data_IF_215504306506
#
_entry.id   IF_215504306506
#
_cell.length_a   1.000
_cell.length_b   1.000
_cell.length_c   1.000
_cell.angle_alpha   90.00
_cell.angle_beta   90.00
_cell.angle_gamma   90.00
#
_symmetry.space_group_name_H-M   'P 1'
#
loop_
_entity.id
_entity.type
_entity.pdbx_description
1 polymer ?
#
# COMPACT_ATOMS: atom_id res chain seq x y z
N UNK A 1 -13.70 25.32 7.78
CA UNK A 1 -14.20 23.67 7.62
C UNK A 1 -12.80 23.35 6.58
N UNK A 2 -11.73 22.86 7.63
CA UNK A 2 -10.55 22.23 7.13
C UNK A 2 -10.98 20.99 6.16
N UNK A 3 -10.82 21.07 5.07
CA UNK A 3 -10.70 19.53 4.21
C UNK A 3 -10.18 18.84 4.65
N UNK A 4 -10.59 17.35 4.94
CA UNK A 4 -10.04 16.07 5.64
C UNK A 4 -9.36 15.63 4.31
N UNK A 5 -8.25 15.76 4.00
CA UNK A 5 -7.94 14.62 2.31
C UNK A 5 -8.03 13.21 2.86
N UNK A 6 -9.15 12.59 2.06
CA UNK A 6 -8.70 10.75 2.38
C UNK A 6 -7.47 10.38 2.30
N UNK A 7 -7.31 9.39 3.00
CA UNK A 7 -6.26 8.51 3.25
C UNK A 7 -5.85 7.95 1.57
N UNK A 8 -6.99 7.42 1.14
CA UNK A 8 -6.76 6.11 0.11
C UNK A 8 -8.47 6.42 -0.45
N UNK A 9 -7.75 6.28 -1.70
CA UNK A 9 -8.59 6.42 -2.73
C UNK A 9 -9.66 4.98 -3.25
N UNK A 10 -10.92 4.82 -3.63
CA UNK A 10 -11.65 3.61 -4.31
C UNK A 10 -11.10 3.32 -5.42
N UNK A 11 -10.58 4.39 -6.34
CA UNK A 11 -10.23 4.27 -7.52
C UNK A 11 -8.90 3.33 -7.69
N UNK A 12 -8.12 3.93 -6.75
CA UNK A 12 -6.81 3.49 -6.90
C UNK A 12 -7.17 1.71 -6.11
N UNK A 13 -7.62 1.87 -4.92
CA UNK A 13 -7.87 0.49 -4.57
C UNK A 13 -8.58 -0.48 -6.03
N UNK A 14 -9.24 -0.18 -6.79
CA UNK A 14 -9.90 -0.92 -8.13
C UNK A 14 -8.90 -0.92 -8.90
N UNK A 15 -7.73 -0.26 -9.15
CA UNK A 15 -6.70 -0.63 -10.41
C UNK A 15 -5.51 -1.25 -9.79
N UNK A 16 -5.63 -1.16 -8.02
CA UNK A 16 -4.81 -2.51 -7.67
C UNK A 16 -5.41 -3.66 -7.32
N UNK A 17 -6.63 -3.62 -7.41
CA UNK A 17 -7.17 -4.94 -7.92
C UNK A 17 -7.55 -5.77 -9.36
N UNK A 18 -7.40 -4.90 -9.91
CA UNK A 18 -7.22 -5.30 -11.46
C UNK A 18 -6.14 -5.19 -12.33
N UNK A 19 -4.75 -4.21 -11.70
CA UNK A 19 -3.57 -4.41 -12.70
C UNK A 19 -2.33 -4.86 -11.21
N UNK A 20 -3.02 -4.59 -10.27
CA UNK A 20 -2.19 -5.51 -8.72
C UNK A 20 -2.27 -6.53 -8.57
N UNK A 21 -0.77 -7.34 -8.16
CA UNK A 21 -0.56 -8.49 -8.37
C UNK A 21 -2.04 -9.42 -6.77
N UNK A 22 -2.42 -10.88 -7.36
CA UNK A 22 -3.27 -10.99 -6.45
C UNK A 22 -3.18 -10.90 -4.63
N UNK A 23 -4.27 -9.34 -4.68
CA UNK A 23 -4.17 -9.60 -2.83
C UNK A 23 -3.43 -7.97 -3.04
N UNK A 24 -3.10 -7.00 -3.84
CA UNK A 24 -2.44 -5.69 -3.66
C UNK A 24 -3.45 -4.58 -3.07
N UNK A 25 -4.72 -4.70 -3.57
CA UNK A 25 -5.42 -4.14 -3.20
C UNK A 25 -5.88 -4.30 -1.28
N UNK A 26 -5.52 -5.28 -0.90
CA UNK A 26 -5.85 -5.53 0.51
C UNK A 26 -4.41 -4.86 1.01
N UNK A 27 -3.53 -5.28 1.47
CA UNK A 27 -2.05 -4.77 1.45
C UNK A 27 -2.32 -3.18 1.73
N UNK A 28 -3.23 -2.50 0.47
CA UNK A 28 -3.75 -1.23 -0.04
C UNK A 28 -4.10 -0.59 1.40
N UNK A 29 -5.46 -1.61 1.27
CA UNK A 29 -6.25 -0.71 2.58
C UNK A 29 -5.70 -0.93 4.03
N UNK A 30 -4.28 -1.30 4.24
CA UNK A 30 -4.03 -1.63 5.52
C UNK A 30 -4.39 -3.13 6.05
N UNK A 31 -5.05 -4.34 5.45
CA UNK A 31 -5.04 -5.77 6.03
C UNK A 31 -4.28 -6.97 5.39
N UNK A 32 -3.03 -6.83 6.30
CA UNK A 32 -1.89 -6.98 5.66
C UNK A 32 -2.30 -8.79 5.44
N UNK A 33 -2.68 -9.73 6.96
CA UNK A 33 -2.99 -10.75 7.05
C UNK A 33 -3.63 -11.54 5.85
N UNK A 34 -4.95 -10.57 5.61
CA UNK A 34 -5.79 -11.29 4.61
C UNK A 34 -5.05 -10.81 3.36
N UNK A 35 -3.95 -9.72 2.97
CA UNK A 35 -3.75 -10.02 1.65
C UNK A 35 -2.82 -10.72 1.55
N UNK A 36 -1.94 -11.54 2.61
CA UNK A 36 -1.29 -12.58 2.31
C UNK A 36 -1.59 -13.94 2.14
N UNK A 37 -3.20 -14.19 3.08
CA UNK A 37 -3.98 -14.96 2.57
C UNK A 37 -4.22 -14.99 0.78
N UNK A 38 -5.07 -13.59 0.50
CA UNK A 38 -4.79 -13.49 -0.79
C UNK A 38 -3.78 -14.12 -1.85
N UNK A 39 -2.65 -13.29 -1.45
CA UNK A 39 -1.72 -13.90 -2.26
C UNK A 39 -1.41 -15.15 -2.51
N UNK A 40 -0.74 -15.91 -1.35
CA UNK A 40 -1.20 -17.49 -1.27
C UNK A 40 -1.87 -18.30 -2.11
N UNK A 41 -3.08 -17.98 -1.95
CA UNK A 41 -4.44 -18.65 -2.26
C UNK A 41 -5.27 -18.55 -3.66
N UNK A 42 -4.34 -17.39 -4.24
CA UNK A 42 -4.85 -16.45 -5.72
C UNK A 42 -6.32 -16.42 -5.29
N UNK A 43 -6.34 -15.63 -4.13
CA UNK A 43 -7.65 -14.38 -3.32
C UNK A 43 -8.88 -16.11 -3.50
N UNK A 44 -8.31 -17.17 -2.73
CA UNK A 44 -9.17 -18.04 -2.69
C UNK A 44 -9.54 -18.90 -3.78
N UNK A 45 -9.14 -19.18 -4.83
CA UNK A 45 -9.50 -20.37 -6.44
C UNK A 45 -10.03 -18.95 -7.18
N UNK A 46 -10.13 -17.66 -6.80
CA UNK A 46 -10.54 -16.41 -7.70
C UNK A 46 -11.93 -16.20 -7.30
N UNK A 47 -12.50 -16.80 -6.59
CA UNK A 47 -14.13 -16.54 -5.83
C UNK A 47 -13.59 -14.93 -4.86
N UNK A 48 -12.86 -15.14 -3.76
CA UNK A 48 -12.75 -13.84 -3.40
C UNK A 48 -11.78 -12.45 -4.07
N UNK A 49 -11.51 -12.62 -5.20
CA UNK A 49 -10.99 -11.75 -6.05
C UNK A 49 -12.54 -11.10 -6.49
N UNK A 50 -13.64 -11.66 -6.89
CA UNK A 50 -15.00 -11.17 -7.15
C UNK A 50 -15.77 -10.46 -6.43
N UNK A 51 -15.35 -11.27 -5.18
CA UNK A 51 -16.17 -10.14 -3.92
C UNK A 51 -15.61 -9.36 -3.10
N UNK A 52 -14.30 -9.31 -3.51
CA UNK A 52 -13.46 -7.90 -3.34
C UNK A 52 -13.95 -6.63 -4.27
N UNK A 53 -15.25 -7.08 -5.40
CA UNK A 53 -14.93 -6.07 -5.80
C UNK A 53 -16.51 -4.96 -4.76
N UNK A 54 -16.98 -5.64 -4.06
CA UNK A 54 -18.17 -5.26 -3.03
C UNK A 54 -17.32 -4.52 -1.63
N UNK A 55 -16.40 -5.42 -1.25
CA UNK A 55 -15.60 -5.08 -0.05
C UNK A 55 -14.97 -4.03 -0.10
N UNK A 56 -14.43 -3.27 -1.48
CA UNK A 56 -13.25 -2.19 -1.54
C UNK A 56 -13.74 -1.01 -0.87
N UNK A 57 -15.17 -0.52 -1.22
CA UNK A 57 -15.65 0.68 -0.74
C UNK A 57 -15.71 0.77 0.85
N UNK A 58 -15.90 -0.69 1.76
CA UNK A 58 -15.71 -0.97 3.04
C UNK A 58 -14.53 -1.06 3.64
N UNK A 59 -13.23 -1.87 2.66
CA UNK A 59 -11.99 -1.58 3.67
C UNK A 59 -11.25 0.22 3.28
N UNK A 60 -11.94 0.63 1.70
CA UNK A 60 -11.98 2.28 2.11
C UNK A 60 -11.86 2.91 3.59
N UNK A 61 -13.23 3.00 3.81
CA UNK A 61 -14.08 3.57 4.78
C UNK A 61 -13.00 3.29 6.02
N UNK A 62 -12.80 2.02 6.43
CA UNK A 62 -11.93 1.04 7.95
C UNK A 62 -10.17 2.06 7.67
N UNK A 63 -9.65 1.87 6.32
CA UNK A 63 -8.36 2.58 6.29
C UNK A 63 -8.76 3.89 6.46
N UNK A 64 -9.58 4.66 6.23
CA UNK A 64 -9.58 6.14 6.83
C UNK A 64 -9.90 6.38 8.36
N UNK A 65 -10.39 6.11 8.80
CA UNK A 65 -10.22 5.80 9.82
C UNK A 65 -8.98 5.57 11.03
N UNK A 66 -8.53 4.58 10.32
CA UNK A 66 -7.24 3.99 10.48
C UNK A 66 -5.69 4.79 10.60
N UNK A 67 -6.11 5.35 9.46
CA UNK A 67 -4.75 6.17 8.99
C UNK A 67 -4.75 7.82 8.73
N UNK A 68 -3.67 8.39 9.22
CA UNK A 68 -3.78 9.91 9.39
C UNK A 68 -2.76 10.51 8.17
N UNK A 69 -3.71 11.18 7.38
CA UNK A 69 -3.45 11.99 6.36
C UNK A 69 -2.49 13.30 6.14
N UNK A 70 -1.87 13.29 5.05
CA UNK A 70 -0.45 14.36 5.73
C UNK A 70 0.67 14.35 4.22
N UNK A 71 1.68 14.81 4.72
CA UNK A 71 2.38 15.66 3.17
C UNK A 71 2.98 14.23 2.59
N UNK A 72 2.68 12.78 3.26
CA UNK A 72 3.08 11.43 2.17
C UNK A 72 1.69 10.97 1.78
N UNK A 73 1.36 11.06 0.41
CA UNK A 73 0.40 10.19 -0.04
C UNK A 73 0.30 8.95 -0.08
N UNK A 74 -0.37 8.06 0.38
CA UNK A 74 -0.97 6.69 0.10
C UNK A 74 -0.92 6.16 -1.39
N UNK A 75 -1.54 6.70 -1.51
CA UNK A 75 -1.87 6.24 -2.96
C UNK A 75 -0.44 6.57 -3.96
N UNK A 76 -0.20 7.47 -4.17
CA UNK A 76 1.36 7.61 -4.55
C UNK A 76 2.16 6.51 -4.64
N UNK A 77 2.08 6.60 -2.96
CA UNK A 77 3.53 5.35 -2.52
C UNK A 77 3.29 3.85 -2.68
N UNK A 78 1.69 3.62 -2.57
CA UNK A 78 1.19 2.48 -3.13
C UNK A 78 1.34 2.06 -4.92
N UNK A 79 1.39 3.37 -5.63
CA UNK A 79 1.74 3.36 -7.09
C UNK A 79 3.27 2.52 -7.38
N UNK A 80 4.17 3.62 -6.30
CA UNK A 80 5.25 3.21 -6.77
C UNK A 80 5.58 2.20 -6.23
N UNK A 81 5.22 1.75 -5.21
CA UNK A 81 5.44 0.06 -4.24
C UNK A 81 4.95 -0.96 -5.99
N UNK A 82 3.99 -0.59 -5.95
CA UNK A 82 2.97 -1.54 -6.91
C UNK A 82 4.09 -1.96 -8.28
N UNK A 83 4.23 -0.63 -9.05
CA UNK A 83 4.91 -0.47 -10.06
C UNK A 83 6.24 -0.32 -10.26
N UNK A 84 7.23 0.33 -9.32
CA UNK A 84 8.77 0.43 -9.44
C UNK A 84 9.36 0.59 -7.87
N UNK A 85 8.41 -0.84 -7.22
CA UNK A 85 9.08 -1.40 -5.88
C UNK A 85 10.36 -1.88 -5.91
N UNK A 86 11.00 -2.67 -7.07
CA UNK A 86 11.98 -3.04 -7.40
C UNK A 86 12.92 -2.56 -7.50
N UNK A 87 13.09 -1.07 -7.83
CA UNK A 87 13.66 -0.02 -7.38
C UNK A 87 14.03 0.61 -6.16
N UNK A 88 13.00 0.82 -5.33
CA UNK A 88 12.88 1.28 -4.04
C UNK A 88 12.35 2.81 -4.37
N UNK A 89 11.61 2.89 -5.34
CA UNK A 89 11.58 4.65 -5.52
C UNK A 89 10.19 4.93 -4.41
N UNK A 90 9.25 4.06 -3.57
CA UNK A 90 8.79 4.22 -2.61
C UNK A 90 9.40 4.72 -1.63
N UNK A 91 10.90 4.01 -1.27
CA UNK A 91 11.48 4.22 -0.15
C UNK A 91 11.94 6.10 -0.49
N UNK A 92 12.67 6.07 -2.19
CA UNK A 92 13.07 7.72 -2.14
C UNK A 92 11.66 8.47 -1.98
N UNK A 93 10.65 8.43 -2.06
CA UNK A 93 9.35 9.05 -1.95
C UNK A 93 9.32 9.73 -0.46
N UNK A 94 9.38 8.33 0.50
CA UNK A 94 9.53 8.48 1.36
C UNK A 94 10.70 9.16 2.63
N UNK A 95 11.43 9.83 1.23
CA UNK A 95 13.07 10.37 1.99
C UNK A 95 14.35 9.15 2.72
N UNK A 96 13.73 7.74 2.30
CA UNK A 96 14.81 6.66 3.00
C UNK A 96 15.63 6.09 2.19
N UNK A 97 16.60 7.63 1.55
CA UNK A 97 17.69 7.64 0.72
C UNK A 97 18.70 6.09 0.76
N UNK A 98 19.22 5.86 2.13
CA UNK A 98 19.96 4.61 2.28
C UNK A 98 19.11 3.01 2.05
N UNK A 99 17.96 2.99 2.51
CA UNK A 99 17.24 1.68 2.05
C UNK A 99 16.83 1.39 0.28
N UNK A 100 16.52 3.04 -0.15
CA UNK A 100 15.86 3.18 -1.36
C UNK A 100 17.20 2.88 -2.10
N UNK A 101 18.98 3.19 -2.14
CA UNK A 101 19.62 2.87 -2.44
C UNK A 101 19.95 1.16 -2.46
N UNK A 102 19.95 0.83 -1.50
CA UNK A 102 19.86 -0.73 -1.01
C UNK A 102 19.04 -1.78 -1.99
N UNK A 103 17.86 -0.66 -2.18
CA UNK A 103 16.59 -1.90 -2.93
C UNK A 103 16.93 -1.62 -4.37
N UNK A 104 17.57 -0.23 -5.04
CA UNK A 104 18.38 -0.28 -6.13
C UNK A 104 19.40 -1.14 -6.64
N UNK A 105 20.25 -1.27 -6.27
CA UNK A 105 21.45 -2.08 -5.76
C UNK A 105 21.25 -3.85 -6.02
N UNK A 106 19.98 -4.26 -5.28
CA UNK A 106 19.94 -5.84 -4.75
C UNK A 106 18.27 -5.83 -5.53
N UNK A 107 17.44 -5.20 -6.32
CA UNK A 107 16.20 -5.30 -6.81
C UNK A 107 15.60 -5.84 -5.63
N UNK A 108 15.34 -4.71 -5.07
CA UNK A 108 14.50 -4.46 -3.58
C UNK A 108 14.74 -5.53 -2.25
N UNK A 109 15.93 -6.10 -2.22
CA UNK A 109 16.45 -6.38 -1.49
C UNK A 109 15.88 -8.23 -1.67
N UNK A 110 16.74 -8.80 -3.17
CA UNK A 110 16.05 -10.20 -3.29
C UNK A 110 14.41 -10.09 -3.21
N UNK A 111 13.62 -9.53 -3.04
CA UNK A 111 12.23 -9.46 -3.43
C UNK A 111 12.13 -9.02 -1.94
N UNK A 112 12.72 -10.00 -0.75
CA UNK A 112 11.63 -10.26 0.55
C UNK A 112 11.85 -8.55 1.30
N UNK A 113 12.76 -7.41 0.81
CA UNK A 113 11.96 -5.86 1.00
C UNK A 113 10.50 -5.55 0.37
N UNK A 114 10.37 -6.09 -0.41
CA UNK A 114 9.31 -5.72 -1.24
C UNK A 114 8.01 -6.65 -0.24
N UNK A 115 8.32 -7.55 0.19
CA UNK A 115 7.35 -8.24 0.75
C UNK A 115 6.63 -7.33 2.17
N UNK A 116 8.42 -7.26 2.65
CA UNK A 116 7.85 -6.19 3.86
C UNK A 116 7.58 -4.88 3.89
N UNK A 117 7.31 -4.25 2.95
CA UNK A 117 6.93 -2.86 2.42
C UNK A 117 5.67 -3.14 2.16
N UNK A 118 5.03 -4.52 1.43
CA UNK A 118 3.33 -4.46 1.83
C UNK A 118 3.08 -4.47 3.10
N UNK A 119 3.61 -5.04 3.90
CA UNK A 119 2.60 -5.20 5.15
C UNK A 119 2.92 -3.90 5.80
N UNK A 120 3.82 -3.33 5.82
CA UNK A 120 4.33 -2.09 6.83
C UNK A 120 4.10 -0.99 5.75
N UNK A 121 4.34 -0.70 4.55
CA UNK A 121 4.19 0.42 4.28
C UNK A 121 2.97 1.73 4.88
N UNK A 122 1.74 1.45 5.10
CA UNK A 122 0.29 2.08 5.26
C UNK A 122 1.00 2.91 6.63
N UNK A 123 1.65 1.74 7.93
CA UNK A 123 2.06 2.53 9.00
C UNK A 123 3.27 3.21 9.23
N UNK A 124 4.19 2.88 8.11
CA UNK A 124 5.29 3.84 7.78
C UNK A 124 4.87 5.30 7.45
N UNK A 125 3.79 5.19 6.68
CA UNK A 125 3.38 6.89 6.20
C UNK A 125 2.81 7.75 7.30
N UNK A 126 1.70 6.71 7.40
CA UNK A 126 1.39 7.36 9.19
C UNK A 126 1.63 7.86 10.10
N UNK A 127 2.60 7.23 10.37
CA UNK A 127 3.93 7.48 11.62
C UNK A 127 4.45 9.07 10.76
N UNK A 128 5.12 8.99 9.31
CA UNK A 128 5.57 10.42 9.49
C UNK A 128 4.53 11.52 8.99
N UNK A 129 3.17 10.93 8.71
CA UNK A 129 1.96 12.15 8.43
C UNK A 129 1.83 12.67 9.95
N UNK A 130 1.42 12.08 11.21
CA UNK A 130 1.64 12.32 12.55
C UNK A 130 2.63 12.74 13.00
N UNK A 131 4.23 12.71 12.56
CA UNK A 131 5.18 13.67 13.43
C UNK A 131 5.40 14.98 12.92
N UNK A 132 4.40 15.37 12.20
CA UNK A 132 4.68 16.57 11.46
C UNK A 132 3.67 17.66 11.68
N UNK A 133 2.96 18.51 12.69
CA UNK A 133 2.28 19.20 12.64
C UNK A 133 3.17 20.82 13.21
N UNK A 134 4.21 21.15 12.32
CA UNK A 134 4.80 22.00 12.23
C UNK A 134 5.56 22.36 11.11
#
# INVERSE_FOLDING_TARGET
>A
MTYVHPTHSPIIGYALWIFGFLGAHRFYYGKPITGTLWFFTLGLLGIGWIIDLLLIPAMNREAESRFTSGRFDYNVAWLLLTFLGVFGLHRFYQHKWITGILYLCTGGLFLLGILYDFWTLNTQISEKNRLRFD
#
